data_IF_629095274360
#
_entry.id   IF_629095274360
#
_cell.length_a   1.000
_cell.length_b   1.000
_cell.length_c   1.000
_cell.angle_alpha   90.00
_cell.angle_beta   90.00
_cell.angle_gamma   90.00
#
_symmetry.space_group_name_H-M   'P 1'
#
loop_
_entity.id
_entity.type
_entity.pdbx_description
1 polymer ?
#
# COMPACT_ATOMS: atom_id res chain seq x y z
N UNK A 1 -22.92 -20.75 -6.88
CA UNK A 1 -22.57 -19.48 -6.18
C UNK A 1 -21.44 -19.04 -6.94
N UNK A 2 -21.01 -17.69 -7.39
CA UNK A 2 -20.03 -17.18 -8.13
C UNK A 2 -19.34 -17.07 -7.37
N UNK A 3 -17.64 -17.53 -7.05
CA UNK A 3 -16.79 -16.98 -6.32
C UNK A 3 -16.63 -15.69 -6.43
N UNK A 4 -16.47 -14.67 -5.47
CA UNK A 4 -16.26 -13.47 -5.33
C UNK A 4 -14.87 -13.28 -5.54
N UNK A 5 -13.69 -12.91 -6.51
CA UNK A 5 -12.35 -12.95 -6.48
C UNK A 5 -12.11 -11.24 -6.42
N UNK A 6 -11.45 -11.07 -5.24
CA UNK A 6 -10.57 -9.75 -4.88
C UNK A 6 -10.11 -9.07 -6.55
N UNK A 7 -10.19 -8.32 -7.40
CA UNK A 7 -9.88 -7.74 -8.09
C UNK A 7 -8.55 -6.40 -7.61
N UNK A 8 -7.74 -7.28 -6.92
CA UNK A 8 -6.27 -7.07 -6.84
C UNK A 8 -4.92 -7.80 -7.86
N UNK A 9 -4.33 -6.51 -8.10
CA UNK A 9 -3.15 -7.38 -8.96
C UNK A 9 -1.68 -7.06 -8.38
N UNK A 10 -0.80 -7.50 -7.94
CA UNK A 10 -0.92 -9.17 -8.26
C UNK A 10 -2.06 -9.92 -7.80
N UNK A 11 -2.15 -10.64 -8.03
CA UNK A 11 -3.25 -11.68 -7.08
C UNK A 11 -2.42 -11.53 -5.81
N UNK A 12 -3.44 -11.62 -4.46
CA UNK A 12 -3.04 -11.80 -3.29
C UNK A 12 -2.97 -13.34 -2.98
N UNK A 13 -1.65 -13.87 -2.37
CA UNK A 13 -1.42 -15.07 -1.87
C UNK A 13 -2.66 -16.11 -1.30
N UNK A 14 -3.66 -15.39 -0.25
CA UNK A 14 -4.37 -15.67 -0.38
C UNK A 14 -5.70 -14.78 0.28
N UNK A 15 -7.27 -15.35 0.09
CA UNK A 15 -8.29 -14.37 0.04
C UNK A 15 -9.34 -15.23 1.02
N UNK A 16 -9.78 -14.22 2.31
CA UNK A 16 -11.28 -14.87 2.59
C UNK A 16 -12.20 -14.08 2.74
N UNK A 17 -13.32 -13.98 2.16
CA UNK A 17 -14.49 -13.14 2.65
C UNK A 17 -15.41 -13.30 3.56
N UNK A 18 -15.63 -12.09 4.35
CA UNK A 18 -16.44 -12.61 5.21
C UNK A 18 -18.02 -11.85 4.70
N UNK A 19 -19.00 -11.59 6.29
CA UNK A 19 -19.86 -10.59 6.20
C UNK A 19 -19.80 -9.57 6.33
N UNK A 20 -20.44 -8.65 5.51
CA UNK A 20 -20.83 -6.86 6.07
C UNK A 20 -19.75 -6.58 5.05
N UNK A 21 -19.73 -4.93 5.58
CA UNK A 21 -19.29 -4.63 4.63
C UNK A 21 -18.78 -3.08 5.60
N UNK A 22 -17.46 -2.37 5.19
CA UNK A 22 -17.24 -1.17 5.89
C UNK A 22 -17.30 -0.08 4.46
N UNK A 23 -18.06 0.86 5.46
CA UNK A 23 -18.67 1.93 4.87
C UNK A 23 -17.71 3.10 4.81
N UNK A 24 -16.77 4.12 3.79
CA UNK A 24 -16.22 4.61 3.79
C UNK A 24 -17.04 6.46 4.13
N UNK A 25 -16.99 6.93 5.19
CA UNK A 25 -17.78 8.06 5.04
C UNK A 25 -17.13 9.81 5.27
N UNK A 26 -17.22 10.51 5.56
CA UNK A 26 -16.72 11.94 5.84
C UNK A 26 -16.25 11.88 7.07
N UNK A 27 -16.60 11.04 8.10
CA UNK A 27 -16.21 10.81 9.43
C UNK A 27 -14.58 9.74 9.50
N UNK A 28 -14.97 8.81 8.85
CA UNK A 28 -13.88 8.02 8.15
C UNK A 28 -11.99 8.77 8.73
N UNK A 29 -11.28 8.24 9.52
CA UNK A 29 -10.17 8.98 9.53
C UNK A 29 -9.17 7.78 9.22
N UNK A 30 -7.91 7.81 8.79
CA UNK A 30 -6.60 6.98 8.00
C UNK A 30 -5.35 7.09 9.09
N UNK A 31 -5.66 6.38 10.22
CA UNK A 31 -4.86 6.42 11.37
C UNK A 31 -3.59 5.84 11.25
N UNK A 32 -2.42 6.13 11.56
CA UNK A 32 -1.00 5.88 12.05
C UNK A 32 -0.47 6.43 13.52
N UNK A 33 0.17 5.64 13.44
CA UNK A 33 1.10 5.23 14.98
C UNK A 33 1.69 6.61 14.77
N UNK A 34 1.83 6.58 16.57
CA UNK A 34 2.76 7.80 16.67
C UNK A 34 4.38 7.81 16.63
N UNK A 35 4.77 6.85 16.13
CA UNK A 35 6.07 5.99 15.84
C UNK A 35 6.21 6.06 14.65
N UNK A 36 5.34 6.23 14.09
CA UNK A 36 5.62 6.01 12.07
C UNK A 36 6.11 7.57 11.46
N UNK A 37 7.22 7.08 10.70
CA UNK A 37 7.92 8.03 10.21
C UNK A 37 7.59 8.77 8.95
N UNK A 38 8.11 9.12 7.79
CA UNK A 38 7.70 9.37 6.48
C UNK A 38 7.42 8.63 5.97
N UNK A 39 7.97 7.33 5.59
CA UNK A 39 7.41 6.25 4.59
C UNK A 39 6.09 5.74 4.70
N UNK A 40 5.49 5.98 6.47
CA UNK A 40 3.95 5.52 6.26
C UNK A 40 3.09 6.78 6.48
N UNK A 41 3.62 7.97 6.54
CA UNK A 41 2.69 8.88 5.87
C UNK A 41 2.60 9.47 4.99
N UNK A 42 3.74 8.70 3.85
CA UNK A 42 4.13 8.95 2.09
C UNK A 42 2.71 8.09 1.95
N UNK A 43 2.80 6.66 2.48
CA UNK A 43 1.72 5.72 2.31
C UNK A 43 0.25 6.10 2.33
N UNK A 44 0.14 6.52 3.56
CA UNK A 44 -1.36 7.41 3.93
C UNK A 44 -1.87 8.28 3.23
N UNK A 45 -0.74 9.36 2.28
CA UNK A 45 -1.47 10.04 1.62
C UNK A 45 -1.23 9.54 0.16
N UNK A 46 -0.80 8.42 0.13
CA UNK A 46 -1.19 7.69 -1.27
C UNK A 46 -2.47 6.94 -1.52
N UNK A 47 -2.99 6.43 -0.46
CA UNK A 47 -4.18 6.18 -0.35
C UNK A 47 -5.38 6.96 -0.01
N UNK A 48 -5.08 8.43 0.82
CA UNK A 48 -5.95 9.48 1.21
C UNK A 48 -6.49 10.00 -0.44
N UNK A 49 -5.53 9.56 -1.34
CA UNK A 49 -5.29 10.39 -2.79
C UNK A 49 -6.78 9.55 -3.68
N UNK A 50 -6.12 8.12 -3.61
CA UNK A 50 -6.61 7.43 -4.06
C UNK A 50 -8.37 7.44 -3.74
N UNK A 51 -8.40 6.74 -2.57
CA UNK A 51 -9.69 7.47 -1.79
C UNK A 51 -10.84 8.51 -2.18
N UNK A 52 -10.02 9.72 -2.11
CA UNK A 52 -10.75 10.56 -2.69
C UNK A 52 -10.62 11.02 -4.43
N UNK A 53 -10.16 10.18 -5.24
CA UNK A 53 -10.23 10.32 -6.93
C UNK A 53 -11.56 9.07 -6.61
N UNK A 54 -11.54 8.19 -6.15
CA UNK A 54 -12.75 7.09 -6.30
C UNK A 54 -13.81 7.80 -5.33
N UNK A 55 -13.91 8.21 -4.89
CA UNK A 55 -14.98 8.58 -3.51
C UNK A 55 -15.64 10.16 -3.29
N UNK A 56 -14.48 11.12 -3.76
CA UNK A 56 -14.48 12.68 -3.30
C UNK A 56 -14.44 12.87 -2.22
N UNK A 57 -14.22 11.55 -1.07
CA UNK A 57 -13.95 11.81 0.20
C UNK A 57 -12.42 12.27 0.57
N UNK A 58 -12.18 13.55 0.75
CA UNK A 58 -10.87 13.70 1.47
C UNK A 58 -10.53 13.33 3.42
N UNK A 59 -10.18 12.20 3.41
CA UNK A 59 -10.32 11.72 4.78
C UNK A 59 -9.06 12.00 5.65
N UNK A 60 -8.94 12.47 6.55
CA UNK A 60 -8.16 13.02 7.47
C UNK A 60 -6.72 12.62 7.80
N UNK A 61 -5.88 12.21 7.65
CA UNK A 61 -4.15 11.57 8.27
C UNK A 61 -4.34 11.87 9.75
N UNK A 62 -4.50 11.13 10.73
CA UNK A 62 -4.19 11.29 11.92
C UNK A 62 -3.20 10.50 12.56
N UNK A 63 -2.62 11.05 13.17
CA UNK A 63 -1.21 10.39 14.00
C UNK A 63 -1.42 10.59 15.32
N UNK A 64 -1.78 9.55 16.24
CA UNK A 64 -2.02 9.73 17.65
C UNK A 64 -1.65 8.66 18.27
N UNK A 65 -1.44 8.63 19.34
CA UNK A 65 -1.28 7.50 20.69
C UNK A 65 -2.59 7.08 21.01
N UNK A 66 -3.75 8.07 21.10
CA UNK A 66 -4.53 7.66 21.84
C UNK A 66 -5.66 8.32 21.04
N UNK A 67 -6.32 7.21 20.28
CA UNK A 67 -7.54 7.80 18.95
C UNK A 67 -8.88 8.63 19.78
N UNK A 68 -9.27 9.16 19.41
CA UNK A 68 -10.85 9.46 20.00
C UNK A 68 -11.46 8.44 19.88
N UNK A 69 -11.61 7.82 18.41
CA UNK A 69 -12.28 6.20 18.18
C UNK A 69 -11.35 5.16 17.45
N UNK A 70 -11.87 3.98 17.59
CA UNK A 70 -11.06 2.60 17.34
C UNK A 70 -11.86 2.03 15.53
N UNK A 71 -13.25 2.74 15.77
CA UNK A 71 -14.42 2.35 14.67
C UNK A 71 -14.36 3.40 13.74
N UNK A 72 -14.73 2.92 12.47
CA UNK A 72 -14.91 3.55 11.45
C UNK A 72 -13.42 4.38 11.00
N UNK A 73 -12.85 3.71 11.18
CA UNK A 73 -11.10 3.82 11.26
C UNK A 73 -10.56 3.07 9.84
N UNK A 74 -9.67 3.34 9.07
CA UNK A 74 -8.74 2.66 8.80
C UNK A 74 -7.17 2.70 9.38
N UNK A 75 -7.20 1.81 9.97
CA UNK A 75 -5.65 1.99 10.71
C UNK A 75 -4.25 0.84 9.83
N UNK A 76 -3.19 1.91 9.52
CA UNK A 76 -1.64 1.44 9.04
C UNK A 76 -0.90 0.95 10.33
N UNK A 77 -0.16 -0.28 9.61
CA UNK A 77 -0.21 -1.35 10.37
C UNK A 77 1.61 -1.36 10.46
N UNK A 78 2.47 -0.34 10.68
CA UNK A 78 3.97 -0.99 10.47
C UNK A 78 5.13 -1.53 11.71
N UNK A 79 4.18 -1.23 12.96
CA UNK A 79 4.44 -1.65 14.06
C UNK A 79 3.32 -2.48 14.82
N UNK A 80 3.85 -3.84 14.76
CA UNK A 80 2.46 -4.73 15.47
C UNK A 80 2.68 -4.92 17.29
N UNK A 81 3.30 -4.99 17.60
CA UNK A 81 3.24 -4.50 19.26
C UNK A 81 2.62 -3.41 19.59
N UNK A 82 3.07 -2.25 18.95
CA UNK A 82 2.80 -0.90 19.11
C UNK A 82 1.41 -0.83 18.71
N UNK A 83 0.58 -1.34 17.48
CA UNK A 83 -0.88 -1.30 17.00
C UNK A 83 -1.45 -2.52 18.34
N UNK A 84 -1.22 -3.35 18.93
CA UNK A 84 -1.87 -4.23 20.02
C UNK A 84 -1.72 -3.19 21.02
N UNK A 85 -1.26 -2.92 21.80
CA UNK A 85 -0.63 -2.04 23.08
C UNK A 85 -2.26 -0.56 22.53
N UNK A 86 -2.15 -0.13 21.03
CA UNK A 86 -2.70 1.05 20.69
C UNK A 86 -3.99 0.51 21.12
N UNK A 87 -4.30 -0.76 19.92
CA UNK A 87 -5.93 -0.85 20.15
C UNK A 87 -6.31 -1.68 21.40
N UNK A 88 -5.67 -1.94 22.25
CA UNK A 88 -5.92 -2.45 23.55
C UNK A 88 -6.33 -4.19 23.59
N UNK A 89 -5.73 -4.68 22.41
CA UNK A 89 -6.04 -6.12 22.16
C UNK A 89 -4.85 -6.87 21.16
N UNK A 90 -5.27 -8.40 21.74
CA UNK A 90 -4.22 -8.85 21.01
C UNK A 90 -4.94 -9.27 19.30
N UNK A 91 -4.06 -8.57 18.10
CA UNK A 91 -3.66 -8.55 17.02
C UNK A 91 -3.38 -10.36 17.02
N UNK A 92 -3.66 -11.52 16.29
CA UNK A 92 -3.36 -12.14 15.67
C UNK A 92 -2.67 -12.01 14.77
N UNK A 93 -1.06 -12.37 14.87
CA UNK A 93 -0.57 -12.58 13.60
C UNK A 93 -0.64 -14.17 13.69
N UNK A 94 -0.48 -14.51 12.08
CA UNK A 94 -0.41 -16.00 11.40
C UNK A 94 1.26 -16.29 11.61
N UNK A 95 1.38 -17.05 11.99
CA UNK A 95 3.12 -16.89 12.29
C UNK A 95 3.36 -17.61 10.65
N UNK A 96 2.64 -18.44 9.87
CA UNK A 96 2.88 -18.46 8.41
C UNK A 96 3.02 -17.47 7.69
N UNK A 97 3.05 -16.39 8.10
CA UNK A 97 2.44 -14.79 7.11
C UNK A 97 4.11 -14.06 8.39
N UNK A 98 4.44 -14.38 8.74
CA UNK A 98 5.12 -14.17 9.74
C UNK A 98 6.70 -14.17 9.11
N UNK A 99 6.43 -15.86 8.83
CA UNK A 99 8.13 -16.72 8.10
C UNK A 99 8.44 -16.20 6.84
N UNK A 100 7.57 -15.30 5.89
CA UNK A 100 7.87 -14.78 4.93
C UNK A 100 8.47 -12.84 5.18
N UNK A 101 9.04 -12.71 6.02
CA UNK A 101 9.87 -11.71 6.28
C UNK A 101 9.37 -10.15 6.59
N UNK A 102 10.09 -9.20 6.02
CA UNK A 102 9.43 -7.53 5.81
C UNK A 102 8.62 -7.36 5.13
N UNK A 103 8.41 -7.80 3.53
CA UNK A 103 7.51 -7.75 3.25
C UNK A 103 5.96 -8.29 3.14
N UNK A 104 6.20 -9.38 4.26
CA UNK A 104 4.68 -9.85 4.40
C UNK A 104 3.93 -8.81 4.66
N UNK A 105 2.94 -8.68 4.55
CA UNK A 105 1.82 -8.12 4.97
C UNK A 105 0.16 -8.45 4.84
N UNK A 106 -0.69 -7.91 5.77
CA UNK A 106 -2.18 -8.49 5.76
C UNK A 106 -3.17 -7.38 5.32
N UNK A 107 -3.95 -7.46 4.95
CA UNK A 107 -5.26 -6.44 4.79
C UNK A 107 -6.78 -7.22 5.40
N UNK A 108 -7.24 -6.26 6.68
CA UNK A 108 -8.42 -6.92 7.35
C UNK A 108 -9.10 -5.90 7.41
N UNK A 109 -10.53 -6.43 6.21
CA UNK A 109 -11.65 -5.62 6.02
C UNK A 109 -12.59 -5.91 6.74
N UNK A 110 -13.16 -4.69 8.21
CA UNK A 110 -14.44 -5.53 8.90
C UNK A 110 -15.36 -4.61 8.78
N UNK A 111 -16.69 -4.69 9.16
CA UNK A 111 -17.79 -3.40 9.33
C UNK A 111 -17.50 -2.17 9.80
N UNK A 112 -16.60 -2.06 11.02
CA UNK A 112 -16.47 -1.52 12.16
C UNK A 112 -15.29 -1.01 11.84
N UNK A 113 -14.06 -1.64 11.12
CA UNK A 113 -12.78 -0.73 10.84
C UNK A 113 -11.87 -1.35 9.55
N UNK A 114 -10.84 -0.88 9.27
CA UNK A 114 -9.85 -1.65 8.46
C UNK A 114 -8.29 -1.32 8.65
N UNK A 115 -7.77 -2.88 8.92
CA UNK A 115 -6.57 -2.70 9.79
C UNK A 115 -5.61 -3.32 8.28
N UNK A 116 -4.76 -2.67 8.08
CA UNK A 116 -3.85 -3.15 6.81
C UNK A 116 -2.16 -2.66 7.14
N UNK A 117 -1.42 -3.62 6.89
CA UNK A 117 -0.04 -3.47 6.65
C UNK A 117 0.49 -5.02 7.73
N UNK A 118 1.84 -4.48 8.52
CA UNK A 118 2.40 -5.52 9.00
C UNK A 118 3.97 -5.34 9.70
N UNK A 119 4.36 -6.26 10.40
CA UNK A 119 6.02 -5.86 10.82
C UNK A 119 6.66 -4.95 10.68
N UNK A 120 6.41 -4.34 9.32
CA UNK A 120 7.66 -3.20 9.03
C UNK A 120 6.88 -1.94 8.20
N UNK A 121 7.41 -1.01 7.65
CA UNK A 121 7.19 -0.44 6.99
C UNK A 121 6.95 -0.22 5.60
N UNK A 122 7.91 -1.48 4.78
CA UNK A 122 7.44 -2.21 3.62
C UNK A 122 6.09 -2.46 3.63
N UNK A 123 5.99 -3.44 4.80
CA UNK A 123 4.38 -4.17 4.72
C UNK A 123 3.76 -3.34 4.47
N UNK A 124 3.44 -2.29 5.64
CA UNK A 124 2.56 -1.05 5.29
C UNK A 124 2.29 -0.74 3.94
N UNK A 125 3.79 -0.20 3.22
CA UNK A 125 3.44 -0.26 1.67
C UNK A 125 2.54 -0.65 0.81
N UNK A 126 3.03 -1.73 1.09
CA UNK A 126 2.61 -2.80 0.25
C UNK A 126 0.75 -3.35 0.42
N UNK A 127 0.28 -3.20 1.53
CA UNK A 127 -0.89 -3.14 1.90
C UNK A 127 -1.68 -1.90 1.70
N UNK A 128 -0.78 -0.86 1.51
CA UNK A 128 -1.82 0.53 1.61
C UNK A 128 -1.66 0.51 0.03
N UNK A 129 -0.84 -0.54 -1.13
CA UNK A 129 -1.35 -0.31 -2.64
C UNK A 129 -2.44 -1.59 -2.59
N UNK A 130 -3.01 -2.42 -1.96
CA UNK A 130 -4.15 -3.32 -2.07
C UNK A 130 -5.13 -2.38 -1.60
N UNK A 131 -5.01 -2.05 -0.82
CA UNK A 131 -6.29 -1.42 -0.52
C UNK A 131 -6.36 0.38 -1.02
N UNK A 132 -5.55 0.66 -2.11
CA UNK A 132 -5.72 1.69 -3.15
C UNK A 132 -6.56 1.05 -3.83
N UNK A 133 -5.87 -0.23 -4.77
CA UNK A 133 -6.79 -1.28 -5.50
C UNK A 133 -8.17 -1.30 -5.74
N UNK A 134 -8.56 -1.92 -3.96
CA UNK A 134 -10.10 -2.17 -3.23
C UNK A 134 -11.14 -0.89 -3.28
N UNK A 135 -10.15 0.68 -3.29
CA UNK A 135 -10.61 1.45 -2.93
C UNK A 135 -11.13 2.17 -4.42
N UNK A 136 -10.49 2.04 -5.82
CA UNK A 136 -10.83 2.06 -7.07
C UNK A 136 -11.59 1.18 -7.50
N UNK A 137 -11.85 -0.09 -7.24
CA UNK A 137 -13.10 -1.14 -7.62
C UNK A 137 -13.83 -0.76 -6.52
N UNK A 138 -14.51 -0.64 -5.45
CA UNK A 138 -15.45 -0.85 -4.53
C UNK A 138 -15.71 0.58 -4.23
N UNK A 139 -14.87 1.55 -4.39
CA UNK A 139 -15.35 2.87 -3.67
C UNK A 139 -15.42 3.16 -2.79
N UNK A 140 -16.67 3.58 -2.04
CA UNK A 140 -17.64 3.90 -0.47
C UNK A 140 -17.22 2.56 0.12
N UNK A 141 -17.76 1.20 -0.37
CA UNK A 141 -18.29 0.02 -0.01
C UNK A 141 -17.50 -0.54 0.54
N UNK A 142 -16.13 -1.02 0.87
CA UNK A 142 -15.39 -2.13 0.95
C UNK A 142 -15.87 -3.32 1.45
N UNK A 143 -16.13 -4.60 1.05
CA UNK A 143 -16.50 -5.62 1.47
C UNK A 143 -15.74 -6.06 2.36
N UNK A 144 -16.42 -6.98 3.50
CA UNK A 144 -15.37 -7.39 4.42
C UNK A 144 -14.85 -8.56 3.85
N UNK A 145 -13.60 -8.41 4.16
CA UNK A 145 -12.55 -9.82 3.89
C UNK A 145 -11.31 -9.49 4.44
N UNK A 146 -10.50 -10.64 4.53
CA UNK A 146 -9.10 -10.64 5.26
C UNK A 146 -7.94 -11.40 4.02
N UNK A 147 -6.84 -10.42 3.54
CA UNK A 147 -6.01 -10.74 2.84
C UNK A 147 -4.79 -11.13 3.52
N UNK A 148 -4.17 -12.02 3.47
CA UNK A 148 -2.22 -12.42 3.76
C UNK A 148 -1.45 -12.59 2.38
N UNK A 149 -0.93 -11.67 1.98
CA UNK A 149 0.21 -11.75 1.01
C UNK A 149 1.42 -11.18 1.16
N UNK A 150 2.47 -11.84 0.67
CA UNK A 150 3.95 -11.65 -0.15
C UNK A 150 4.32 -11.91 -1.31
N UNK A 151 5.40 -11.41 -1.56
CA UNK A 151 6.42 -11.34 -2.65
C UNK A 151 6.74 -13.11 -3.00
N UNK A 152 6.77 -13.38 -4.47
CA UNK A 152 7.30 -14.59 -4.57
C UNK A 152 8.77 -14.66 -4.94
N UNK A 153 8.90 -13.22 -5.39
CA UNK A 153 10.25 -13.21 -5.75
C UNK A 153 10.95 -11.34 -5.07
N UNK A 154 11.96 -11.47 -4.56
CA UNK A 154 13.01 -10.59 -4.31
C UNK A 154 12.68 -9.46 -4.81
N UNK A 155 13.38 -9.13 -6.19
CA UNK A 155 13.45 -8.85 -7.33
C UNK A 155 12.56 -8.50 -8.08
N UNK A 156 11.65 -7.58 -8.61
CA UNK A 156 10.43 -7.55 -9.37
C UNK A 156 10.86 -5.93 -10.13
N UNK A 157 11.03 -6.44 -11.24
CA UNK A 157 11.68 -4.93 -11.96
C UNK A 157 11.12 -4.74 -13.42
N UNK A 158 11.51 -3.66 -13.87
CA UNK A 158 10.96 -3.24 -15.05
C UNK A 158 12.33 -2.34 -15.71
N UNK A 159 13.24 -3.18 -17.02
CA UNK A 159 14.01 -2.30 -17.74
C UNK A 159 13.40 -1.17 -18.67
N UNK A 160 14.11 -0.39 -18.25
CA UNK A 160 13.61 1.06 -19.32
C UNK A 160 14.97 1.31 -20.35
N UNK A 161 14.76 1.25 -21.47
CA UNK A 161 15.59 1.91 -22.14
C UNK A 161 15.30 3.61 -22.46
N UNK A 162 16.21 3.92 -21.68
CA UNK A 162 16.69 5.37 -22.02
C UNK A 162 17.32 6.45 -22.81
N UNK A 163 18.10 5.19 -24.18
CA UNK A 163 18.75 5.52 -24.78
C UNK A 163 18.13 5.37 -26.32
N UNK A 164 16.97 4.96 -26.16
CA UNK A 164 16.40 4.87 -27.91
C UNK A 164 15.11 5.79 -27.69
N UNK A 165 14.54 6.11 -29.17
CA UNK A 165 13.43 6.85 -28.86
C UNK A 165 13.54 8.26 -27.89
N UNK A 166 12.46 8.56 -27.67
CA UNK A 166 12.16 9.81 -26.83
C UNK A 166 12.68 9.64 -25.56
N UNK A 167 13.90 10.64 -24.80
CA UNK A 167 14.05 10.07 -24.03
C UNK A 167 12.71 10.85 -22.50
N UNK A 168 12.37 9.82 -21.44
CA UNK A 168 11.52 10.16 -20.64
C UNK A 168 11.80 11.53 -19.65
N UNK A 169 11.05 12.25 -19.80
CA UNK A 169 10.95 13.22 -18.24
C UNK A 169 11.32 13.10 -17.65
N UNK A 170 11.39 13.51 -16.41
CA UNK A 170 11.73 13.09 -15.14
C UNK A 170 10.27 12.87 -14.37
N UNK A 171 9.22 13.75 -14.70
CA UNK A 171 8.06 13.35 -14.17
C UNK A 171 7.36 12.27 -14.76
N UNK A 172 7.73 11.66 -15.98
CA UNK A 172 7.64 10.59 -16.56
C UNK A 172 8.17 9.30 -15.64
N UNK A 173 9.08 9.55 -15.22
CA UNK A 173 9.94 8.18 -14.80
C UNK A 173 9.29 8.61 -13.07
N UNK A 174 8.57 9.85 -12.54
CA UNK A 174 8.21 9.45 -11.35
C UNK A 174 6.68 8.80 -11.64
N UNK A 175 5.74 9.17 -12.37
CA UNK A 175 4.88 8.46 -12.99
C UNK A 175 5.29 6.92 -13.04
N UNK A 176 6.13 6.73 -13.64
CA UNK A 176 6.45 5.18 -13.72
C UNK A 176 6.73 4.53 -12.52
N UNK A 177 7.22 5.24 -11.95
CA UNK A 177 7.70 4.67 -10.15
C UNK A 177 6.49 4.52 -8.96
N UNK A 178 5.88 5.29 -9.49
CA UNK A 178 4.52 5.42 -8.83
C UNK A 178 3.37 4.10 -9.36
N UNK A 179 3.87 4.23 -10.55
CA UNK A 179 2.62 2.91 -11.29
C UNK A 179 3.20 1.48 -10.91
N UNK A 180 4.67 1.26 -10.89
CA UNK A 180 5.70 0.28 -10.48
C UNK A 180 5.35 -0.14 -9.25
N UNK A 181 4.51 1.26 -8.47
CA UNK A 181 4.67 1.02 -6.74
C UNK A 181 3.54 0.04 -6.34
N UNK A 182 2.40 0.75 -7.33
CA UNK A 182 1.07 0.24 -7.00
C UNK A 182 0.95 -0.96 -7.14
N UNK A 183 2.10 -1.33 -9.01
CA UNK A 183 1.93 -3.18 -8.79
C UNK A 183 2.68 -3.93 -8.14
N UNK A 184 3.74 -3.04 -6.62
CA UNK A 184 4.09 -4.16 -5.53
C UNK A 184 5.50 -4.47 -6.56
N UNK A 185 5.75 -3.87 -7.96
CA UNK A 185 7.30 -3.88 -8.21
C UNK A 185 8.41 -2.80 -7.48
N UNK A 186 9.82 -3.32 -7.48
CA UNK A 186 10.55 -2.70 -6.29
C UNK A 186 12.42 -2.89 -7.24
N UNK A 187 11.94 -2.68 -8.68
CA UNK A 187 13.12 -2.41 -9.22
C UNK A 187 12.83 -1.49 -10.35
N UNK A 188 13.76 -0.69 -10.82
CA UNK A 188 13.63 0.05 -11.83
C UNK A 188 15.02 0.38 -12.04
N UNK A 189 15.36 -0.27 -13.40
CA UNK A 189 16.53 -0.30 -14.07
C UNK A 189 16.45 0.66 -15.62
N UNK A 190 17.53 1.89 -15.39
CA UNK A 190 17.60 2.50 -16.43
C UNK A 190 18.15 2.15 -17.56
N UNK A 191 18.21 1.49 -18.23
CA UNK A 191 19.57 0.86 -19.43
C UNK A 191 19.83 1.93 -20.26
N UNK A 192 21.29 2.40 -20.02
CA UNK A 192 21.66 4.02 -20.67
C UNK A 192 22.97 3.43 -21.35
N UNK A 193 23.05 4.37 -22.81
CA UNK A 193 24.24 4.03 -23.85
C UNK A 193 24.83 5.32 -23.66
N UNK A 194 24.28 6.32 -24.22
CA UNK A 194 24.82 7.57 -24.86
C UNK A 194 24.08 8.76 -24.06
N UNK A 195 22.94 9.03 -23.14
CA UNK A 195 22.20 9.83 -22.98
C UNK A 195 22.34 10.60 -21.57
N UNK A 196 23.12 9.74 -20.86
CA UNK A 196 23.94 9.77 -19.68
C UNK A 196 25.10 11.09 -20.08
N UNK A 197 24.85 12.20 -18.92
CA UNK A 197 25.49 13.46 -19.51
C UNK A 197 27.22 13.14 -18.32
N UNK A 198 28.41 12.96 -19.00
CA UNK A 198 29.45 12.30 -18.42
C UNK A 198 30.37 13.63 -18.14
N UNK A 199 30.18 14.30 -16.75
CA UNK A 199 31.23 15.72 -16.98
C UNK A 199 32.56 15.67 -17.38
N UNK A 200 33.26 14.67 -17.13
CA UNK A 200 34.85 14.96 -17.88
C UNK A 200 34.67 14.05 -19.24
N UNK A 201 33.92 13.37 -19.58
CA UNK A 201 33.67 13.52 -21.06
C UNK A 201 32.72 13.53 -21.39
N UNK A 202 32.59 14.92 -21.89
CA UNK A 202 31.10 15.58 -22.84
C UNK A 202 31.03 15.16 -24.21
N UNK A 203 31.87 14.21 -24.93
CA UNK A 203 31.69 13.89 -26.09
C UNK A 203 30.82 12.79 -25.88
N UNK A 204 30.85 11.77 -24.98
CA UNK A 204 30.15 10.69 -25.07
C UNK A 204 28.85 10.66 -24.79
N UNK A 205 28.05 11.30 -24.63
CA UNK A 205 26.67 11.65 -25.11
C UNK A 205 25.73 12.88 -26.06
#
# INVERSE_FOLDING_TARGET
MSERTACVIPQPKQTSWREGTFALNPQTSILILPTSGEEEHLAARSLRQEILQATGLRLPIVKTARPARIDNVVLLVSDYEATEAFLDRDLRWDEELASHGQEAYFVDVTPQRVLAGGRSPLALHLAVQTLRQISRVEGHEWPAMYISDWPSLRYRGLMLDVSRGKVPTLETLKLLVDQLSLYKANVLQLYTEHTFVFPHHPRIG
#
